data_IF_171393707831
#
_entry.id   IF_171393707831
#
_cell.length_a   1.000
_cell.length_b   1.000
_cell.length_c   1.000
_cell.angle_alpha   90.00
_cell.angle_beta   90.00
_cell.angle_gamma   90.00
#
_symmetry.space_group_name_H-M   'P 1'
#
loop_
_entity.id
_entity.type
_entity.pdbx_description
1 polymer ?
#
# COMPACT_ATOMS: atom_id res chain seq x y z
N UNK A 1 -15.22 -23.39 -5.97
CA UNK A 1 -16.09 -22.41 -5.06
C UNK A 1 -15.41 -21.09 -4.98
N UNK A 2 -16.34 -20.24 -5.39
CA UNK A 2 -16.44 -18.72 -5.53
C UNK A 2 -16.50 -18.23 -4.11
N UNK A 3 -15.21 -17.52 -3.79
CA UNK A 3 -14.86 -16.97 -2.61
C UNK A 3 -15.49 -15.58 -2.78
N UNK A 4 -16.48 -15.36 -1.92
CA UNK A 4 -17.28 -13.93 -1.74
C UNK A 4 -16.80 -13.83 -0.33
N UNK A 5 -16.60 -12.18 -0.36
CA UNK A 5 -16.77 -11.49 0.89
C UNK A 5 -17.64 -9.99 0.60
N UNK A 6 -18.90 -10.63 1.18
CA UNK A 6 -20.21 -9.74 1.11
C UNK A 6 -19.69 -8.49 2.31
N UNK A 7 -19.03 -8.74 3.26
CA UNK A 7 -18.27 -8.19 4.49
C UNK A 7 -17.85 -6.86 4.51
N UNK A 8 -16.49 -6.99 2.65
CA UNK A 8 -15.93 -5.98 2.77
C UNK A 8 -16.50 -4.81 1.61
N UNK A 9 -16.21 -3.48 1.83
CA UNK A 9 -16.48 -3.27 0.98
C UNK A 9 -15.46 -2.74 0.33
N UNK A 10 -15.70 -2.81 -1.32
CA UNK A 10 -14.50 -2.68 -2.17
C UNK A 10 -14.68 -1.44 -3.11
N UNK A 11 -14.33 -0.22 -2.30
CA UNK A 11 -14.18 1.11 -2.79
C UNK A 11 -13.37 1.46 -4.34
N UNK A 12 -12.69 0.97 -4.81
CA UNK A 12 -12.19 0.94 -5.95
C UNK A 12 -11.67 -0.54 -6.92
N UNK A 13 -12.10 -0.55 -8.11
CA UNK A 13 -11.98 -1.95 -8.62
C UNK A 13 -11.58 -1.27 -9.95
N UNK A 14 -11.20 -0.25 -10.66
CA UNK A 14 -10.84 0.27 -12.37
C UNK A 14 -9.47 -1.16 -12.39
N UNK A 15 -9.58 -1.12 -13.36
CA UNK A 15 -8.49 -2.46 -14.88
C UNK A 15 -6.94 -2.02 -14.12
N UNK A 16 -6.60 -0.99 -13.81
CA UNK A 16 -4.88 -0.28 -13.60
C UNK A 16 -4.90 -0.68 -12.25
N UNK A 17 -5.95 -1.01 -11.25
CA UNK A 17 -6.08 -1.21 -9.70
C UNK A 17 -5.91 -2.50 -9.84
N UNK A 18 -6.95 -3.01 -10.26
CA UNK A 18 -7.29 -4.81 -10.11
C UNK A 18 -5.80 -5.40 -10.55
N UNK A 19 -5.33 -4.87 -11.86
CA UNK A 19 -4.30 -5.40 -12.29
C UNK A 19 -2.79 -6.06 -11.13
N UNK A 20 -2.90 -4.68 -10.44
CA UNK A 20 -1.68 -4.29 -9.04
C UNK A 20 -1.79 -5.59 -8.40
N UNK A 21 -3.40 -6.66 -8.16
CA UNK A 21 -3.72 -7.76 -7.31
C UNK A 21 -3.12 -9.22 -8.20
N UNK A 22 -3.74 -8.72 -9.62
CA UNK A 22 -3.75 -9.69 -10.92
C UNK A 22 -2.08 -10.53 -10.52
N UNK A 23 -1.18 -9.32 -11.03
CA UNK A 23 -0.01 -9.34 -11.56
C UNK A 23 1.09 -9.62 -10.02
N UNK A 24 0.48 -9.51 -8.74
CA UNK A 24 1.24 -9.63 -7.61
C UNK A 24 0.69 -11.04 -7.05
N UNK A 25 -0.44 -11.96 -7.94
CA UNK A 25 -0.05 -13.49 -7.57
C UNK A 25 -0.20 -14.19 -9.14
N UNK A 26 0.23 -13.50 -9.89
CA UNK A 26 1.06 -14.19 -11.32
C UNK A 26 -0.15 -14.61 -12.31
N UNK A 27 -1.51 -13.59 -12.19
CA UNK A 27 -2.96 -14.17 -12.35
C UNK A 27 -3.57 -15.17 -11.82
N UNK A 28 -3.20 -15.60 -11.20
CA UNK A 28 -4.21 -16.69 -10.26
C UNK A 28 -5.46 -15.49 -9.93
N UNK A 29 -6.85 -15.87 -10.04
CA UNK A 29 -7.89 -15.28 -10.03
C UNK A 29 -8.26 -15.16 -8.24
N UNK A 30 -8.08 -16.55 -7.93
CA UNK A 30 -8.80 -17.01 -6.48
C UNK A 30 -7.26 -15.85 -5.43
N UNK A 31 -6.09 -16.26 -5.76
CA UNK A 31 -5.02 -15.82 -4.98
C UNK A 31 -5.40 -14.02 -5.19
N UNK A 32 -5.63 -13.80 -6.36
CA UNK A 32 -5.55 -12.43 -6.24
C UNK A 32 -6.98 -11.69 -5.70
N UNK A 33 -7.95 -12.02 -5.69
CA UNK A 33 -9.06 -11.92 -4.91
C UNK A 33 -9.13 -12.15 -3.24
N UNK A 34 -8.26 -12.64 -3.21
CA UNK A 34 -7.95 -13.23 -1.41
C UNK A 34 -6.90 -11.90 -1.34
N UNK A 35 -6.27 -11.42 -1.72
CA UNK A 35 -5.12 -10.31 -1.60
C UNK A 35 -6.11 -8.94 -1.46
N UNK A 36 -6.65 -8.85 -2.72
CA UNK A 36 -7.64 -7.51 -2.90
C UNK A 36 -8.58 -7.47 -1.72
N UNK A 37 -9.28 -8.68 -1.07
CA UNK A 37 -9.92 -8.53 0.16
C UNK A 37 -9.41 -8.55 0.99
N UNK A 38 -8.40 -8.99 1.80
CA UNK A 38 -7.23 -8.11 2.78
C UNK A 38 -6.83 -6.93 2.43
N UNK A 39 -6.42 -6.62 1.45
CA UNK A 39 -6.23 -5.47 1.26
C UNK A 39 -7.06 -3.97 2.06
N UNK A 40 -8.71 -4.07 1.67
CA UNK A 40 -9.95 -3.52 1.70
C UNK A 40 -10.19 -3.88 3.42
N UNK A 41 -10.08 -5.22 4.01
CA UNK A 41 -10.36 -5.11 5.04
C UNK A 41 -9.18 -4.51 6.15
N UNK A 42 -7.79 -4.68 5.76
CA UNK A 42 -7.08 -3.86 6.58
C UNK A 42 -6.94 -2.71 6.65
N UNK A 43 -7.70 -2.03 5.72
CA UNK A 43 -8.47 -0.19 5.92
C UNK A 43 -9.63 -0.43 6.41
N UNK A 44 -10.31 -1.31 6.41
CA UNK A 44 -11.47 -0.85 7.10
C UNK A 44 -11.45 -1.11 8.87
N UNK A 45 -10.55 -1.75 9.11
CA UNK A 45 -9.77 -1.98 10.63
C UNK A 45 -9.01 -0.95 11.20
N UNK A 46 -8.93 -0.26 9.78
CA UNK A 46 -7.47 0.51 10.51
C UNK A 46 -8.00 2.11 9.64
N UNK A 47 -8.93 2.85 10.01
CA UNK A 47 -9.79 3.70 9.51
C UNK A 47 -9.04 5.59 9.80
N UNK A 48 -8.23 4.82 11.17
CA UNK A 48 -7.74 6.20 11.55
C UNK A 48 -6.22 6.48 10.94
N UNK A 49 -5.32 5.34 10.52
CA UNK A 49 -4.42 5.45 9.67
C UNK A 49 -4.52 5.78 8.32
N UNK A 50 -5.99 5.79 7.57
CA UNK A 50 -6.12 6.42 6.48
C UNK A 50 -6.78 7.48 5.94
N UNK A 51 -7.58 7.94 7.38
CA UNK A 51 -8.11 9.07 7.09
C UNK A 51 -7.91 10.68 6.32
N UNK A 52 -6.43 10.78 6.24
CA UNK A 52 -5.96 11.43 5.26
C UNK A 52 -4.55 11.17 5.21
N UNK A 53 -5.15 9.99 4.02
CA UNK A 53 -3.28 9.65 3.71
C UNK A 53 -3.03 10.39 2.40
N UNK A 54 -2.86 11.52 2.45
CA UNK A 54 -1.95 12.58 1.63
C UNK A 54 -1.11 13.26 1.48
N UNK A 55 -0.50 12.96 0.48
CA UNK A 55 1.28 13.69 0.63
C UNK A 55 0.85 15.11 0.96
N UNK A 56 -0.12 15.62 1.00
CA UNK A 56 -0.64 17.44 1.48
C UNK A 56 -0.36 17.13 2.91
N UNK A 57 -0.36 16.23 3.35
CA UNK A 57 -0.99 16.56 4.99
C UNK A 57 0.36 16.58 5.60
N UNK A 58 0.33 17.64 6.66
CA UNK A 58 1.54 18.06 7.21
C UNK A 58 2.48 17.15 7.68
N UNK A 59 2.25 16.08 8.50
CA UNK A 59 2.80 15.40 8.96
C UNK A 59 3.61 14.01 8.09
N UNK A 60 2.94 13.62 6.95
CA UNK A 60 3.48 13.24 5.77
C UNK A 60 4.41 13.67 5.24
N UNK A 61 4.24 15.18 4.87
CA UNK A 61 4.51 15.92 3.88
C UNK A 61 5.80 16.26 4.61
N UNK A 62 6.37 16.46 6.24
CA UNK A 62 7.44 16.18 6.89
C UNK A 62 8.44 15.38 6.85
N UNK A 63 7.31 14.09 7.00
CA UNK A 63 8.30 12.91 7.14
C UNK A 63 9.18 12.39 5.79
N UNK A 64 8.17 12.87 4.72
CA UNK A 64 8.59 12.29 3.51
C UNK A 64 10.02 13.76 3.40
N UNK A 65 10.02 15.08 3.97
CA UNK A 65 11.14 15.47 4.18
C UNK A 65 12.31 15.00 4.39
N UNK A 66 12.02 14.36 5.72
CA UNK A 66 13.25 14.23 6.87
C UNK A 66 13.74 12.88 6.13
N UNK A 67 13.03 12.79 4.87
CA UNK A 67 13.77 11.28 4.29
C UNK A 67 12.93 10.14 5.30
N UNK A 68 12.02 9.94 5.54
CA UNK A 68 11.57 8.89 6.19
C UNK A 68 9.59 8.55 5.72
N UNK A 69 9.63 7.11 4.79
CA UNK A 69 11.01 6.55 4.52
C UNK A 69 11.40 7.49 3.20
N UNK A 70 12.99 6.90 2.88
CA UNK A 70 13.79 7.72 2.07
C UNK A 70 13.36 6.79 0.51
N UNK A 71 13.36 6.65 -0.63
CA UNK A 71 13.16 6.30 -2.08
C UNK A 71 14.67 6.46 -2.61
N UNK A 72 15.35 5.68 -3.09
CA UNK A 72 16.54 5.49 -3.93
C UNK A 72 16.25 5.93 -5.37
N UNK A 73 16.71 6.72 -6.05
CA UNK A 73 16.66 6.99 -7.64
C UNK A 73 16.87 5.80 -7.85
N UNK A 74 17.87 5.14 -8.01
CA UNK A 74 18.17 3.48 -8.75
C UNK A 74 17.60 2.60 -8.39
N UNK A 75 17.02 1.52 -9.18
CA UNK A 75 16.39 0.42 -8.96
C UNK A 75 18.08 -0.82 -8.29
N UNK A 76 17.57 -1.78 -7.69
CA UNK A 76 18.28 -2.75 -7.76
C UNK A 76 18.78 -3.53 -8.94
N UNK A 77 19.11 -4.39 -8.96
CA UNK A 77 19.82 -5.40 -9.82
C UNK A 77 18.90 -5.99 -10.30
N UNK A 78 17.59 -6.12 -9.97
CA UNK A 78 16.13 -7.07 -10.10
C UNK A 78 15.13 -5.89 -10.74
N UNK A 79 15.36 -4.78 -10.52
CA UNK A 79 14.64 -3.85 -10.82
C UNK A 79 13.63 -3.37 -9.60
N UNK A 80 13.86 -3.78 -8.44
CA UNK A 80 12.89 -3.35 -7.37
C UNK A 80 13.36 -2.06 -7.12
N UNK A 81 12.08 -1.49 -6.12
CA UNK A 81 12.91 -0.20 -6.01
C UNK A 81 12.93 -0.19 -4.08
N UNK A 82 14.34 0.52 -3.84
CA UNK A 82 14.65 0.87 -2.81
C UNK A 82 14.00 1.50 -1.62
N UNK A 83 13.36 0.90 -0.35
CA UNK A 83 13.05 1.63 0.38
C UNK A 83 13.82 1.88 1.57
N UNK A 84 14.48 3.28 1.92
CA UNK A 84 15.15 3.05 3.34
C UNK A 84 14.80 3.97 4.45
N UNK A 85 14.97 3.30 5.64
CA UNK A 85 14.35 3.95 7.12
C UNK A 85 15.40 3.85 7.80
N UNK A 86 15.92 5.42 7.69
CA UNK A 86 16.62 5.76 9.19
C UNK A 86 16.35 5.98 10.16
N UNK A 87 16.25 4.91 11.29
CA UNK A 87 16.15 5.03 12.47
C UNK A 87 16.32 6.25 13.48
N UNK A 88 18.00 7.22 12.88
CA UNK A 88 17.94 8.41 13.42
C UNK A 88 17.40 9.46 13.04
N UNK A 89 16.73 9.48 11.91
CA UNK A 89 15.81 10.59 11.84
C UNK A 89 14.48 10.52 12.10
N UNK A 90 13.89 9.27 13.22
CA UNK A 90 12.88 9.01 13.72
C UNK A 90 12.44 9.88 15.17
N UNK A 91 11.64 11.04 15.08
CA UNK A 91 11.47 11.87 16.00
C UNK A 91 9.75 11.03 16.05
N UNK A 92 10.18 11.06 18.02
CA UNK A 92 8.80 10.22 18.43
C UNK A 92 7.95 11.76 19.37
N UNK A 93 8.59 12.80 19.06
CA UNK A 93 8.26 13.78 20.16
C UNK A 93 6.93 14.54 19.81
#
# INVERSE_FOLDING_TARGET
>A
MIITRPDIGFLRTDDAFILRFLRARKFNHFEAFRLLAQYFEYRQQNLDMFKNLKATDPGIKQALKDGFPGVLSNLDRYGRKILVLFAANWDQS
#
